data_IF_106873060523
#
_entry.id   IF_106873060523
#
_cell.length_a   1.000
_cell.length_b   1.000
_cell.length_c   1.000
_cell.angle_alpha   90.00
_cell.angle_beta   90.00
_cell.angle_gamma   90.00
#
_symmetry.space_group_name_H-M   'P 1'
#
loop_
_entity.id
_entity.type
_entity.pdbx_description
1 polymer ?
#
# COMPACT_ATOMS: atom_id res chain seq x y z
N UNK A 1 4.17 -18.63 4.95
CA UNK A 1 4.10 -17.69 4.66
C UNK A 1 5.86 -16.92 3.94
N UNK A 2 6.17 -16.73 3.15
CA UNK A 2 7.32 -15.72 2.70
C UNK A 2 7.52 -14.27 3.33
N UNK A 3 9.44 -14.30 4.16
CA UNK A 3 9.52 -13.43 4.76
C UNK A 3 10.10 -12.81 4.15
N UNK A 4 9.93 -11.43 4.15
CA UNK A 4 10.00 -10.41 3.12
C UNK A 4 11.24 -9.13 3.44
N UNK A 5 11.49 -9.89 5.11
CA UNK A 5 12.59 -9.12 5.48
C UNK A 5 13.88 -9.02 4.71
N UNK A 6 14.25 -10.06 4.56
CA UNK A 6 15.59 -10.86 4.17
C UNK A 6 16.40 -9.91 2.71
N UNK A 7 14.67 -10.16 1.89
CA UNK A 7 15.03 -9.06 0.77
C UNK A 7 15.31 -7.53 0.89
N UNK A 8 15.23 -6.95 1.77
CA UNK A 8 15.01 -5.49 2.02
C UNK A 8 16.72 -5.23 3.06
N UNK A 9 17.09 -6.64 3.62
CA UNK A 9 18.17 -6.29 4.29
C UNK A 9 18.08 -5.95 5.83
N UNK A 10 16.77 -6.04 6.15
CA UNK A 10 15.99 -6.16 7.32
C UNK A 10 16.01 -6.92 8.55
N UNK A 11 16.44 -6.43 10.11
CA UNK A 11 16.02 -7.21 10.92
C UNK A 11 14.76 -7.62 11.39
N UNK A 12 14.34 -9.36 10.85
CA UNK A 12 12.93 -9.58 11.40
C UNK A 12 12.87 -9.32 12.98
N UNK A 13 13.62 -9.99 14.07
CA UNK A 13 13.45 -9.83 14.95
C UNK A 13 13.17 -8.62 15.20
N UNK A 14 13.68 -7.34 15.09
CA UNK A 14 13.30 -5.78 14.95
C UNK A 14 12.19 -5.66 14.65
N UNK A 15 11.75 -5.66 13.54
CA UNK A 15 10.71 -5.57 12.64
C UNK A 15 8.93 -6.60 13.48
N UNK A 16 9.22 -7.49 13.93
CA UNK A 16 8.44 -8.34 14.80
C UNK A 16 8.33 -7.23 16.35
N UNK A 17 9.23 -7.18 16.68
CA UNK A 17 9.25 -6.41 18.16
C UNK A 17 8.28 -5.30 17.76
N UNK A 18 8.96 -4.23 16.96
CA UNK A 18 8.15 -3.21 16.48
C UNK A 18 6.82 -3.35 15.91
N UNK A 19 6.11 -4.39 15.21
CA UNK A 19 5.08 -4.55 14.85
C UNK A 19 4.10 -4.88 16.42
N UNK A 20 4.85 -5.92 17.01
CA UNK A 20 4.01 -5.94 18.50
C UNK A 20 3.77 -5.10 19.34
N UNK A 21 4.92 -4.04 19.38
CA UNK A 21 4.84 -2.90 20.50
C UNK A 21 3.89 -1.92 19.66
N UNK A 22 3.22 -1.58 18.71
CA UNK A 22 2.43 -0.79 17.45
C UNK A 22 1.28 -1.49 17.96
N UNK A 23 0.72 -2.55 17.79
CA UNK A 23 -0.30 -3.47 17.76
C UNK A 23 -0.58 -3.50 19.41
N UNK A 24 -0.09 -3.64 20.00
CA UNK A 24 -0.29 -3.60 21.47
C UNK A 24 -0.79 -2.01 22.22
N UNK A 25 -0.15 -1.14 21.83
CA UNK A 25 -0.07 0.10 21.91
C UNK A 25 -1.36 0.23 21.46
N UNK A 26 -1.93 0.48 19.99
CA UNK A 26 -2.84 0.44 19.90
C UNK A 26 -4.15 -0.48 20.31
N UNK A 27 -4.36 -1.53 20.99
CA UNK A 27 -5.22 -1.72 21.70
C UNK A 27 -5.21 -1.64 23.15
N UNK A 28 -4.03 -1.21 23.82
CA UNK A 28 -4.27 -0.73 25.03
C UNK A 28 -4.98 0.54 24.96
N UNK A 29 -5.02 1.31 23.49
CA UNK A 29 -5.40 2.86 23.67
C UNK A 29 -6.94 2.48 23.44
N UNK A 30 -7.30 1.46 22.42
CA UNK A 30 -8.60 0.92 21.87
C UNK A 30 -9.58 0.73 23.18
N UNK A 31 -8.89 -0.14 24.36
CA UNK A 31 -9.60 -0.95 25.31
C UNK A 31 -9.98 0.31 25.79
N UNK A 32 -10.19 1.83 25.86
CA UNK A 32 -10.85 3.09 26.64
C UNK A 32 -10.03 4.03 27.30
N UNK A 33 -8.60 4.30 26.71
CA UNK A 33 -7.46 4.71 27.63
C UNK A 33 -7.28 6.38 26.80
N UNK A 34 -7.75 6.08 25.49
CA UNK A 34 -7.82 7.50 24.68
C UNK A 34 -8.96 7.85 23.81
N UNK A 35 -9.52 9.14 23.41
CA UNK A 35 -10.36 9.85 22.32
C UNK A 35 -9.38 9.68 21.33
N UNK A 36 -8.07 9.38 21.11
CA UNK A 36 -7.11 9.54 20.07
C UNK A 36 -7.46 8.69 18.90
N UNK A 37 -8.34 8.61 18.04
CA UNK A 37 -8.81 7.50 17.20
C UNK A 37 -8.21 7.15 16.01
N UNK A 38 -7.41 8.84 16.01
CA UNK A 38 -6.13 8.53 14.65
C UNK A 38 -5.07 8.20 15.56
N UNK A 39 -4.48 8.37 16.21
CA UNK A 39 -3.23 7.75 17.22
C UNK A 39 -3.43 6.22 17.23
N UNK A 40 -4.67 5.85 17.19
CA UNK A 40 -5.49 4.35 17.13
C UNK A 40 -5.09 4.03 15.69
N UNK A 41 -5.52 4.31 14.92
CA UNK A 41 -5.57 4.07 13.25
C UNK A 41 -3.74 3.91 12.70
N UNK A 42 -3.21 4.91 13.23
CA UNK A 42 -1.91 4.96 13.01
C UNK A 42 -1.04 4.20 13.53
N UNK A 43 -1.32 3.52 14.62
CA UNK A 43 -0.77 2.72 15.45
C UNK A 43 -0.50 1.08 14.66
N UNK A 44 -2.03 1.17 14.47
CA UNK A 44 -2.01 -0.55 13.66
C UNK A 44 -1.62 -0.44 12.49
N UNK A 45 -1.59 0.75 11.66
CA UNK A 45 -1.00 1.03 10.15
C UNK A 45 0.22 0.34 10.11
N UNK A 46 0.98 0.91 11.45
CA UNK A 46 2.55 1.16 11.28
C UNK A 46 2.39 -0.78 11.57
N UNK A 47 1.95 -1.04 12.95
CA UNK A 47 2.48 -2.52 12.99
C UNK A 47 2.17 -3.29 11.87
N UNK A 48 0.65 -3.41 11.01
CA UNK A 48 0.60 -4.02 9.37
C UNK A 48 1.83 -4.02 8.46
N UNK A 49 1.93 -2.53 8.43
CA UNK A 49 3.59 -2.12 7.69
C UNK A 49 4.34 -2.78 8.05
N UNK A 50 5.00 -3.32 9.00
CA UNK A 50 6.27 -3.87 9.40
C UNK A 50 5.59 -5.52 8.69
N UNK A 51 4.24 -6.00 9.65
CA UNK A 51 4.29 -7.28 9.84
C UNK A 51 3.93 -7.89 8.25
N UNK A 52 3.71 -7.00 7.66
CA UNK A 52 3.44 -7.20 5.85
C UNK A 52 4.09 -7.89 5.30
N UNK A 53 5.63 -7.58 6.25
CA UNK A 53 6.93 -8.16 5.35
C UNK A 53 7.13 -9.68 6.34
N UNK A 54 6.81 -10.00 7.48
CA UNK A 54 6.92 -10.89 8.13
C UNK A 54 5.37 -12.24 8.01
N UNK A 55 4.53 -11.81 8.29
CA UNK A 55 3.28 -12.24 8.20
C UNK A 55 2.23 -11.85 7.30
N UNK A 56 1.80 -11.81 6.10
CA UNK A 56 0.84 -11.22 5.29
C UNK A 56 -0.51 -11.52 5.74
N UNK A 57 -0.70 -12.22 6.39
CA UNK A 57 -2.03 -13.23 7.34
C UNK A 57 -2.09 -11.52 8.66
N UNK A 58 -1.53 -11.75 9.29
CA UNK A 58 -1.96 -10.74 10.40
C UNK A 58 -1.65 -9.64 9.70
N UNK A 59 -0.59 -9.24 9.39
CA UNK A 59 -0.94 -7.62 8.26
C UNK A 59 -2.45 -7.52 7.79
N UNK A 60 -3.06 -8.28 7.43
CA UNK A 60 -4.27 -7.78 6.63
C UNK A 60 -5.00 -7.28 7.74
N UNK A 61 -5.09 -8.09 8.88
CA UNK A 61 -6.26 -8.61 10.09
C UNK A 61 -5.71 -6.33 10.90
N UNK A 62 -4.32 -6.48 11.00
CA UNK A 62 -3.81 -5.14 11.34
C UNK A 62 -4.78 -4.13 10.41
N UNK A 63 -4.22 -4.20 9.06
CA UNK A 63 -4.78 -3.58 8.06
C UNK A 63 -6.60 -3.11 8.24
N UNK A 64 -7.30 -4.38 8.90
CA UNK A 64 -8.86 -4.17 8.69
C UNK A 64 -8.88 -3.13 9.78
N UNK A 65 -8.20 -3.82 10.75
CA UNK A 65 -8.41 -2.62 12.01
C UNK A 65 -8.20 -0.93 12.25
N UNK A 66 -6.92 -0.86 11.17
CA UNK A 66 -6.54 0.74 11.19
C UNK A 66 -7.91 0.96 10.35
N UNK A 67 -8.21 0.44 8.88
CA UNK A 67 -9.35 0.96 7.92
C UNK A 67 -10.34 1.30 8.85
N UNK A 68 -11.10 0.60 9.42
CA UNK A 68 -12.15 0.62 10.66
C UNK A 68 -12.04 1.91 11.52
N UNK A 69 -10.95 2.07 12.12
CA UNK A 69 -10.74 3.51 12.71
C UNK A 69 -10.50 4.47 11.80
N UNK A 70 -9.57 4.62 10.83
CA UNK A 70 -9.87 5.80 10.08
C UNK A 70 -11.53 5.85 9.83
N UNK A 71 -12.02 5.05 9.12
CA UNK A 71 -13.24 5.21 8.71
C UNK A 71 -14.31 6.03 9.61
N UNK A 72 -14.12 5.43 11.10
CA UNK A 72 -14.68 6.77 11.89
C UNK A 72 -14.68 8.16 12.46
N UNK A 73 -13.26 8.46 11.81
CA UNK A 73 -13.20 9.96 11.63
C UNK A 73 -12.80 10.42 10.02
N UNK A 74 -13.84 9.63 9.40
CA UNK A 74 -13.65 10.17 8.03
C UNK A 74 -12.31 10.48 7.19
N UNK A 75 -11.40 9.73 7.67
CA UNK A 75 -9.67 10.07 7.29
C UNK A 75 -10.25 9.07 6.00
N UNK A 76 -9.15 9.93 4.33
CA UNK A 76 -9.34 9.31 3.61
C UNK A 76 -8.32 8.22 3.18
N UNK A 77 -6.92 8.08 4.27
CA UNK A 77 -6.43 6.90 4.38
C UNK A 77 -7.18 5.66 5.02
N UNK A 78 -7.60 5.47 5.71
CA UNK A 78 -8.62 4.58 5.68
C UNK A 78 -9.52 3.46 4.77
N UNK A 79 -8.92 4.04 3.14
CA UNK A 79 -9.25 3.16 2.15
C UNK A 79 -7.75 1.96 1.54
N UNK A 80 -7.02 3.01 1.94
CA UNK A 80 -4.88 2.19 2.29
C UNK A 80 -5.20 1.26 2.59
N UNK A 81 -5.98 1.65 4.00
CA UNK A 81 -5.86 0.12 5.01
C UNK A 81 -7.10 -0.79 4.60
N UNK A 82 -7.71 -0.30 3.99
CA UNK A 82 -9.33 -1.26 3.48
C UNK A 82 -8.18 -2.30 2.20
N UNK A 83 -8.03 -1.36 1.23
CA UNK A 83 -6.88 -2.26 0.48
C UNK A 83 -6.56 -3.00 0.20
N UNK A 84 -5.63 -2.61 1.27
CA UNK A 84 -4.34 -3.47 1.66
C UNK A 84 -4.94 -4.69 2.75
N UNK A 85 -5.95 -4.83 3.22
CA UNK A 85 -6.52 -5.62 3.75
C UNK A 85 -7.36 -6.88 2.99
N UNK A 86 -7.67 -6.57 1.51
CA UNK A 86 -8.57 -6.97 0.93
C UNK A 86 -9.81 -7.10 1.23
N UNK A 87 -10.71 -6.10 2.24
CA UNK A 87 -11.58 -6.30 2.59
C UNK A 87 -12.79 -5.00 1.48
N UNK A 88 -13.73 -5.45 1.44
CA UNK A 88 -14.82 -3.99 0.99
C UNK A 88 -14.09 -2.94 1.24
N UNK A 89 -14.04 -2.09 0.43
CA UNK A 89 -13.58 -0.60 0.88
C UNK A 89 -14.63 0.49 0.93
N UNK A 90 -14.95 1.14 1.76
CA UNK A 90 -15.63 2.33 2.12
C UNK A 90 -15.71 3.05 1.15
N UNK A 91 -17.40 2.97 0.57
CA UNK A 91 -17.55 4.11 -0.18
C UNK A 91 -17.07 5.74 -0.11
N UNK A 92 -16.34 5.98 -0.79
CA UNK A 92 -15.71 7.23 -0.69
C UNK A 92 -16.25 8.04 -1.91
N UNK A 93 -17.67 9.01 -1.38
CA UNK A 93 -18.66 9.57 -2.17
C UNK A 93 -17.30 11.11 -3.04
N UNK A 94 -17.47 10.52 -4.19
CA UNK A 94 -16.79 11.57 -5.24
C UNK A 94 -17.50 13.05 -5.10
N UNK A 95 -16.93 14.25 -4.14
CA UNK A 95 -17.19 15.41 -4.46
C UNK A 95 -16.68 16.53 -5.25
N UNK A 96 -16.85 17.71 -6.01
CA UNK A 96 -15.98 18.04 -6.85
C UNK A 96 -15.54 19.43 -6.30
N UNK A 97 -14.88 19.27 -5.13
CA UNK A 97 -13.91 20.40 -4.37
C UNK A 97 -12.45 19.65 -3.83
N UNK A 98 -12.03 18.77 -4.35
CA UNK A 98 -11.15 17.52 -4.20
C UNK A 98 -9.77 18.18 -4.04
N UNK A 99 -9.29 18.25 -3.12
CA UNK A 99 -7.59 18.67 -2.88
C UNK A 99 -6.46 17.30 -4.04
N UNK A 100 -5.65 17.86 -4.79
CA UNK A 100 -4.52 16.55 -5.63
C UNK A 100 -4.73 15.14 -4.52
N UNK A 101 -4.50 15.25 -3.25
CA UNK A 101 -4.71 14.17 -2.16
C UNK A 101 -6.03 13.48 -2.19
N UNK A 102 -6.71 14.12 -2.06
CA UNK A 102 -8.32 13.34 -1.97
C UNK A 102 -8.31 13.09 -3.63
N UNK A 103 -8.36 13.38 -4.63
CA UNK A 103 -8.30 12.44 -6.17
C UNK A 103 -7.28 11.37 -6.00
N UNK A 104 -6.23 11.19 -5.72
CA UNK A 104 -5.59 9.99 -5.74
C UNK A 104 -6.33 8.99 -4.82
N UNK A 105 -6.77 9.22 -3.50
CA UNK A 105 -7.51 8.11 -3.45
C UNK A 105 -8.61 7.76 -3.83
N UNK A 106 -9.40 8.64 -4.66
CA UNK A 106 -10.74 8.72 -5.38
C UNK A 106 -9.96 8.04 -6.71
N UNK A 107 -9.00 8.07 -6.71
CA UNK A 107 -8.22 7.14 -8.40
C UNK A 107 -8.30 6.01 -8.04
N UNK A 108 -7.60 5.84 -7.00
CA UNK A 108 -7.39 3.99 -6.44
C UNK A 108 -8.78 3.29 -6.35
N UNK A 109 -9.67 4.03 -5.43
CA UNK A 109 -11.22 3.55 -5.07
C UNK A 109 -11.66 3.38 -5.93
N UNK A 110 -11.78 4.22 -6.71
CA UNK A 110 -12.54 3.65 -8.44
C UNK A 110 -11.96 2.60 -9.41
N UNK A 111 -10.33 2.64 -9.53
CA UNK A 111 -9.76 1.92 -10.22
C UNK A 111 -9.61 0.30 -9.60
N UNK A 112 -9.83 0.25 -7.82
CA UNK A 112 -10.01 -1.05 -7.17
C UNK A 112 -11.76 -1.59 -7.34
N UNK A 113 -12.63 -0.79 -7.36
CA UNK A 113 -13.85 -1.04 -7.38
C UNK A 113 -14.43 -1.34 -8.49
N UNK A 114 -14.09 -0.88 -10.00
CA UNK A 114 -14.32 -0.45 -11.19
C UNK A 114 -15.22 0.38 -11.44
N UNK A 115 -15.31 1.88 -10.44
CA UNK A 115 -15.78 2.69 -10.92
C UNK A 115 -14.86 3.75 -11.93
N UNK A 116 -15.67 4.57 -13.18
CA UNK A 116 -14.98 5.41 -13.69
C UNK A 116 -14.55 6.71 -12.78
N UNK A 117 -13.52 6.94 -13.02
CA UNK A 117 -13.11 8.40 -12.12
C UNK A 117 -12.40 9.51 -13.17
N UNK A 118 -12.42 10.93 -13.04
CA UNK A 118 -12.17 11.80 -13.95
C UNK A 118 -10.74 11.93 -13.35
N UNK A 119 -9.45 11.72 -14.81
CA UNK A 119 -8.02 11.91 -14.50
C UNK A 119 -7.68 13.20 -14.58
N UNK A 120 -8.54 14.29 -15.38
CA UNK A 120 -8.12 15.04 -16.37
C UNK A 120 -7.70 16.04 -15.15
N UNK A 121 -7.92 16.16 -14.09
CA UNK A 121 -7.89 17.49 -13.35
C UNK A 121 -6.35 17.19 -12.33
N UNK A 122 -5.44 18.13 -12.14
CA UNK A 122 -4.36 17.91 -11.54
C UNK A 122 -3.00 16.96 -11.76
N UNK A 123 -1.79 17.14 -11.58
CA UNK A 123 -0.97 17.14 -12.30
C UNK A 123 -0.03 16.97 -10.68
N UNK A 124 -0.22 17.52 -9.72
CA UNK A 124 0.98 17.24 -9.07
C UNK A 124 0.94 16.85 -7.84
N UNK A 125 2.30 16.16 -7.35
CA UNK A 125 2.47 14.86 -6.20
C UNK A 125 1.18 14.95 -5.70
N UNK A 126 1.20 13.34 -5.38
CA UNK A 126 0.04 13.18 -4.38
C UNK A 126 0.41 12.16 -3.49
N UNK A 127 -0.39 11.88 -2.67
CA UNK A 127 0.01 10.68 -1.23
C UNK A 127 1.10 11.25 -0.53
N UNK A 128 1.39 10.33 0.73
CA UNK A 128 2.68 10.22 1.14
C UNK A 128 4.17 10.07 0.41
N UNK A 129 3.95 9.53 -0.58
CA UNK A 129 5.31 9.04 -1.45
C UNK A 129 5.35 10.40 -2.40
N UNK A 130 4.30 11.53 -2.58
CA UNK A 130 4.76 12.69 -3.15
C UNK A 130 5.11 12.23 -4.60
N UNK A 131 4.10 11.24 -5.32
CA UNK A 131 4.58 11.16 -6.93
C UNK A 131 3.41 11.31 -7.93
N UNK A 132 4.36 12.47 -9.13
CA UNK A 132 3.12 12.57 -9.54
C UNK A 132 1.51 12.00 -9.82
N UNK A 133 0.96 12.65 -9.52
CA UNK A 133 -0.69 11.52 -9.81
C UNK A 133 -0.58 11.09 -11.32
N UNK A 134 -0.71 11.33 -12.30
CA UNK A 134 -0.26 11.26 -13.89
C UNK A 134 0.83 9.59 -13.46
N UNK A 135 1.70 9.63 -12.91
CA UNK A 135 2.28 8.40 -13.39
C UNK A 135 1.43 7.18 -12.70
N UNK A 136 0.33 7.46 -11.02
CA UNK A 136 -0.94 6.37 -11.24
C UNK A 136 -1.88 6.28 -12.00
N UNK A 137 -2.72 7.46 -13.03
CA UNK A 137 -3.34 7.02 -14.05
C UNK A 137 -3.00 6.64 -15.17
N UNK A 138 -1.80 6.46 -15.63
CA UNK A 138 -1.53 6.45 -17.13
C UNK A 138 -0.83 4.83 -16.73
N UNK A 139 -0.49 4.41 -15.38
CA UNK A 139 0.00 2.88 -15.14
C UNK A 139 -1.51 2.33 -15.07
N UNK A 140 -2.43 2.70 -14.53
CA UNK A 140 -3.58 1.99 -13.96
C UNK A 140 -4.83 1.73 -15.70
N UNK A 141 -4.54 3.14 -16.56
CA UNK A 141 -4.94 3.26 -17.60
C UNK A 141 -4.44 2.25 -18.88
N UNK A 142 -3.16 2.07 -18.68
CA UNK A 142 -2.30 1.20 -19.01
C UNK A 142 -2.17 -0.09 -18.92
N UNK A 143 -2.31 -0.39 -17.97
CA UNK A 143 -3.31 -1.80 -17.09
C UNK A 143 -4.05 -2.26 -17.86
N UNK A 144 -4.77 -1.80 -18.67
CA UNK A 144 -6.33 -2.18 -18.93
C UNK A 144 -6.43 -2.40 -20.31
N UNK A 145 -5.18 -1.51 -21.00
CA UNK A 145 -4.88 -1.96 -22.60
C UNK A 145 -4.04 -3.14 -22.76
N UNK A 146 -3.52 -3.61 -21.97
CA UNK A 146 -1.75 -4.47 -22.02
C UNK A 146 -2.03 -5.68 -21.71
N UNK A 147 -1.54 -6.68 -22.89
CA UNK A 147 -1.46 -8.29 -22.29
C UNK A 147 -0.78 -8.61 -21.37
N UNK A 148 -0.95 -9.84 -20.38
CA UNK A 148 0.08 -10.17 -19.23
C UNK A 148 1.25 -10.22 -19.47
N UNK A 149 2.31 -10.27 -20.38
CA UNK A 149 3.36 -10.02 -20.73
C UNK A 149 4.12 -8.95 -20.97
N UNK A 150 3.16 -7.69 -21.14
CA UNK A 150 3.30 -6.65 -21.04
C UNK A 150 3.33 -5.79 -19.65
N UNK A 151 2.72 -6.28 -18.69
CA UNK A 151 2.81 -5.47 -17.61
C UNK A 151 3.54 -5.39 -16.60
N UNK A 152 4.93 -6.02 -16.85
CA UNK A 152 6.12 -5.56 -15.99
C UNK A 152 6.52 -4.44 -16.50
N UNK A 153 6.29 -4.13 -17.99
CA UNK A 153 7.10 -3.00 -18.86
C UNK A 153 6.16 -1.77 -18.20
N UNK A 154 4.73 -1.67 -18.14
CA UNK A 154 4.12 -0.94 -17.57
C UNK A 154 4.28 -0.69 -16.34
N UNK A 155 4.18 -1.76 -15.56
CA UNK A 155 4.03 -1.34 -13.80
C UNK A 155 5.63 -0.26 -13.59
N UNK A 156 6.67 -0.95 -14.12
CA UNK A 156 8.14 -0.72 -13.45
C UNK A 156 8.51 0.61 -13.32
N UNK A 157 7.96 1.65 -14.20
CA UNK A 157 8.01 3.05 -14.01
C UNK A 157 7.37 3.40 -12.31
N UNK A 158 6.35 3.57 -12.26
CA UNK A 158 5.17 3.57 -10.92
C UNK A 158 6.12 2.53 -9.96
N UNK A 159 6.70 1.81 -9.79
CA UNK A 159 6.78 0.58 -8.99
C UNK A 159 8.57 1.32 -8.56
N UNK A 160 9.16 1.93 -9.79
CA UNK A 160 10.01 2.01 -9.58
C UNK A 160 10.45 3.71 -8.26
N UNK A 161 9.75 4.33 -8.95
CA UNK A 161 9.18 5.41 -8.49
C UNK A 161 8.97 5.44 -6.67
N UNK A 162 8.02 4.46 -6.46
CA UNK A 162 7.50 4.49 -4.98
C UNK A 162 8.68 3.99 -4.30
N UNK A 163 9.83 2.81 -4.70
CA UNK A 163 11.05 2.43 -4.09
C UNK A 163 11.92 3.16 -4.01
N UNK A 164 12.12 4.44 -4.67
CA UNK A 164 12.97 5.41 -4.83
C UNK A 164 13.58 6.05 -3.45
N UNK A 165 12.69 6.71 -2.76
CA UNK A 165 12.99 6.91 -1.33
C UNK A 165 13.25 6.25 -0.42
N UNK A 166 12.55 5.04 -0.27
CA UNK A 166 13.29 3.75 0.72
C UNK A 166 14.81 3.44 0.15
N UNK A 167 14.87 3.09 -1.17
CA UNK A 167 16.40 2.81 -1.62
C UNK A 167 17.41 3.56 -1.80
N UNK A 168 17.14 5.01 -1.57
CA UNK A 168 18.03 6.02 -0.82
C UNK A 168 18.27 6.12 0.22
N UNK A 169 17.40 5.77 1.39
CA UNK A 169 17.44 6.09 2.61
C UNK A 169 18.93 4.34 3.28
N UNK A 170 17.77 3.23 2.42
CA UNK A 170 18.84 2.24 3.07
C UNK A 170 20.37 1.96 2.65
N UNK A 171 20.90 2.85 1.48
CA UNK A 171 22.15 3.00 0.72
C UNK A 171 22.55 3.77 1.79
N UNK A 172 22.10 4.53 2.90
CA UNK A 172 22.78 5.45 3.69
C UNK A 172 22.40 4.38 5.13
N UNK A 173 23.58 3.75 5.32
CA UNK A 173 23.57 2.44 6.44
C UNK A 173 23.39 3.32 7.56
N UNK A 174 24.40 4.24 8.05
CA UNK A 174 24.68 4.81 9.21
C UNK A 174 22.95 5.54 9.75
N UNK A 175 22.87 6.23 8.42
CA UNK A 175 21.02 7.32 8.57
C UNK A 175 19.88 6.14 9.06
N UNK A 176 19.94 5.32 8.05
CA UNK A 176 18.92 4.13 7.92
C UNK A 176 18.46 3.29 9.43
N UNK A 177 19.81 2.63 9.76
CA UNK A 177 19.87 2.06 11.29
C UNK A 177 19.38 2.79 12.64
N UNK A 178 19.69 4.72 12.40
CA UNK A 178 19.47 5.25 13.33
C UNK A 178 17.72 5.94 12.80
N UNK A 179 17.18 5.33 11.78
CA UNK A 179 15.61 5.66 11.48
C UNK A 179 15.26 4.21 11.60
N UNK A 180 15.42 3.49 11.86
CA UNK A 180 14.92 1.54 12.05
C UNK A 180 13.74 2.12 13.38
N UNK A 181 11.99 1.85 12.94
CA UNK A 181 11.27 1.61 13.14
C UNK A 181 10.63 3.50 13.59
N UNK A 182 11.49 4.16 12.41
CA UNK A 182 10.40 5.71 12.22
C UNK A 182 10.23 5.80 11.05
N UNK A 183 10.82 4.93 10.03
CA UNK A 183 10.55 4.69 8.50
C UNK A 183 9.77 3.50 8.33
N UNK A 184 8.72 3.55 7.57
CA UNK A 184 8.19 2.43 7.04
C UNK A 184 8.91 2.08 5.90
N UNK A 185 10.02 0.18 5.73
CA UNK A 185 10.30 -0.07 4.92
C UNK A 185 9.50 0.01 2.98
N UNK A 186 8.35 -0.31 3.44
CA UNK A 186 7.20 -0.56 2.05
C UNK A 186 6.01 0.50 2.56
N UNK A 187 5.76 1.55 2.02
CA UNK A 187 4.81 2.56 2.62
C UNK A 187 3.03 1.56 1.53
N UNK A 188 2.03 1.22 3.00
CA UNK A 188 1.49 0.64 2.57
C UNK A 188 0.56 1.39 1.27
N UNK A 189 0.83 2.76 0.91
CA UNK A 189 0.16 3.57 -0.51
C UNK A 189 0.53 2.36 -1.27
N UNK A 190 2.21 2.02 -1.76
CA UNK A 190 3.10 1.31 -2.20
C UNK A 190 1.92 0.28 -2.58
N UNK A 191 1.74 -0.93 -1.36
CA UNK A 191 0.85 -2.29 -1.77
C UNK A 191 -0.70 -1.71 -2.05
N UNK A 192 -1.38 -0.68 -1.11
CA UNK A 192 -2.93 -0.64 -2.18
C UNK A 192 -2.43 -0.24 -3.32
N UNK A 193 -1.77 0.40 -4.04
CA UNK A 193 -1.52 0.53 -5.21
C UNK A 193 -1.37 -0.47 -6.15
N UNK A 194 -0.30 -1.26 -5.48
CA UNK A 194 0.27 -3.04 -6.43
C UNK A 194 -1.36 -4.02 -6.34
N UNK A 195 -1.87 -4.02 -5.04
CA UNK A 195 -3.45 -4.61 -4.95
C UNK A 195 -4.32 -4.12 -6.14
N UNK A 196 -4.22 -3.17 -6.25
CA UNK A 196 -5.43 -2.21 -7.34
C UNK A 196 -4.64 -2.52 -8.76
N UNK A 197 -3.50 -2.50 -8.93
CA UNK A 197 -2.93 -2.89 -10.20
C UNK A 197 -3.20 -4.44 -10.62
N UNK A 198 -3.48 -4.99 -9.60
CA UNK A 198 -3.56 -6.66 -9.93
C UNK A 198 -5.02 -7.26 -9.83
N UNK A 199 -5.76 -6.08 -9.54
CA UNK A 199 -7.26 -5.97 -9.52
C UNK A 199 -7.96 -6.01 -10.10
N UNK A 200 -6.90 -4.92 -11.51
CA UNK A 200 -7.78 -4.01 -12.39
C UNK A 200 -7.09 -4.85 -13.46
N UNK A 201 -5.72 -5.69 -13.85
CA UNK A 201 -5.69 -6.84 -14.87
C UNK A 201 -6.19 -7.76 -14.19
N UNK A 202 -6.91 -8.50 -13.46
CA UNK A 202 -7.90 -9.65 -12.75
C UNK A 202 -9.17 -9.16 -13.65
N UNK A 203 -10.10 -7.85 -13.60
CA UNK A 203 -10.91 -7.76 -14.31
C UNK A 203 -11.06 -7.61 -15.58
N UNK A 204 -9.74 -7.38 -16.48
CA UNK A 204 -9.60 -7.03 -17.78
C UNK A 204 -9.35 -8.83 -17.98
N UNK A 205 -9.54 -9.91 -17.35
CA UNK A 205 -9.64 -11.24 -17.54
C UNK A 205 -8.33 -11.91 -17.45
N UNK A 206 -7.18 -11.29 -17.26
CA UNK A 206 -5.93 -11.64 -17.32
C UNK A 206 -6.30 -13.00 -15.72
N UNK A 207 -5.90 -13.97 -16.02
CA UNK A 207 -6.05 -15.24 -14.83
C UNK A 207 -4.99 -15.02 -13.85
N UNK A 208 -5.58 -15.11 -12.37
CA UNK A 208 -4.87 -14.86 -11.25
C UNK A 208 -3.11 -15.45 -11.01
N UNK A 209 -3.10 -16.86 -11.78
CA UNK A 209 -2.13 -17.87 -11.70
C UNK A 209 -0.59 -17.33 -12.62
N UNK A 210 -1.56 -16.70 -14.10
CA UNK A 210 -0.76 -16.02 -14.79
C UNK A 210 0.22 -15.08 -14.16
N UNK A 211 -0.89 -13.94 -13.44
CA UNK A 211 0.01 -12.99 -12.69
C UNK A 211 0.61 -12.95 -11.74
N UNK A 212 0.01 -14.17 -10.91
CA UNK A 212 1.09 -14.65 -9.85
C UNK A 212 2.50 -15.19 -10.56
N UNK A 213 2.20 -16.06 -11.20
CA UNK A 213 3.72 -16.56 -12.09
C UNK A 213 4.26 -15.12 -12.66
N UNK A 214 4.07 -14.19 -13.26
CA UNK A 214 4.53 -13.54 -14.08
C UNK A 214 5.20 -12.60 -12.84
N UNK A 215 4.58 -11.72 -11.90
CA UNK A 215 4.98 -11.43 -10.58
C UNK A 215 6.26 -12.18 -9.71
N UNK A 216 6.18 -13.34 -9.83
CA UNK A 216 6.92 -13.98 -9.24
C UNK A 216 8.36 -14.61 -9.82
N UNK A 217 8.28 -14.26 -11.49
CA UNK A 217 9.49 -14.29 -12.41
C UNK A 217 10.42 -12.76 -11.90
N UNK A 218 9.59 -11.62 -11.80
CA UNK A 218 10.34 -10.58 -11.54
C UNK A 218 11.75 -10.60 -10.40
N UNK A 219 12.57 -10.28 -10.96
CA UNK A 219 13.95 -10.25 -9.96
C UNK A 219 14.38 -8.87 -9.67
N UNK A 220 13.48 -7.60 -10.56
CA UNK A 220 13.58 -6.02 -9.67
C UNK A 220 13.20 -6.26 -8.16
N UNK A 221 14.43 -5.18 -7.32
CA UNK A 221 13.39 -5.00 -5.93
C UNK A 221 12.16 -4.15 -5.78
N UNK A 222 12.17 -3.51 -7.18
CA UNK A 222 10.60 -2.66 -6.86
C UNK A 222 9.53 -3.82 -6.75
N UNK A 223 9.77 -5.04 -7.49
CA UNK A 223 8.19 -5.66 -7.60
C UNK A 223 8.00 -6.05 -6.24
N UNK A 224 9.04 -6.05 -5.11
CA UNK A 224 8.60 -6.56 -3.84
C UNK A 224 7.57 -6.37 -3.11
N UNK A 225 7.02 -4.87 -3.40
CA UNK A 225 5.62 -4.55 -3.13
C UNK A 225 4.66 -5.23 -4.10
N UNK A 226 4.67 -5.84 -5.00
CA UNK A 226 4.10 -6.31 -5.96
C UNK A 226 3.19 -7.97 -5.00
N UNK A 227 4.55 -8.34 -4.82
CA UNK A 227 4.74 -9.68 -4.02
C UNK A 227 4.08 -9.60 -2.62
N UNK A 228 3.87 -8.71 -2.11
CA UNK A 228 3.42 -8.58 -1.09
C UNK A 228 2.15 -8.66 -1.25
N UNK A 229 1.51 -7.42 -2.30
CA UNK A 229 -0.03 -7.35 -2.74
C UNK A 229 -0.19 -8.81 -3.13
N UNK A 230 0.23 -9.92 -4.01
CA UNK A 230 -0.20 -10.97 -4.27
C UNK A 230 -1.00 -11.90 -2.94
N UNK A 231 -0.13 -11.89 -1.74
CA UNK A 231 -0.23 -12.36 -0.56
C UNK A 231 -1.24 -11.89 0.74
N UNK A 232 -1.42 -10.62 0.03
CA UNK A 232 -2.34 -9.60 0.83
C UNK A 232 -4.08 -10.11 0.37
N UNK A 233 -4.00 -10.87 -0.88
CA UNK A 233 -5.36 -10.36 -1.63
C UNK A 233 -6.00 -12.01 -1.36
#
# INVERSE_FOLDING_TARGET
MPDFSLLLDLDSDALQTLAHAYSSYAAYLDTGNAEDIHTIACCYMKAAAYEMLLNQSNARSLFALAAARFTQISDPYGLIAGICSYQDCPDLSITTETTPDIQFYQLLNGAFTGATVDTTAWQEPVGRLQIPFRLYADTLTDTIDQEAAQLPKVWKPLLTRMHTRPRLLSKDTARWRKLEGTITPIEPETVATCITLLRVAERQGIASDVLTSLVQAQQDNAYIAMKIGLLLR
#
